data_IF_698914497305
#
_entry.id   IF_698914497305
#
_cell.length_a   1.000
_cell.length_b   1.000
_cell.length_c   1.000
_cell.angle_alpha   90.00
_cell.angle_beta   90.00
_cell.angle_gamma   90.00
#
_symmetry.space_group_name_H-M   'P 1'
#
loop_
_entity.id
_entity.type
_entity.pdbx_description
1 polymer ?
#
# COMPACT_ATOMS: atom_id res chain seq x y z
N UNK A 1 -40.15 -20.36 -4.91
CA UNK A 1 -39.38 -19.03 -5.32
C UNK A 1 -38.47 -19.15 -4.81
N UNK A 2 -36.85 -18.53 -5.40
CA UNK A 2 -35.47 -18.58 -4.82
C UNK A 2 -34.95 -17.31 -4.42
N UNK A 3 -34.40 -17.38 -3.19
CA UNK A 3 -34.47 -16.54 -2.27
C UNK A 3 -32.98 -15.53 -3.11
N UNK A 4 -32.71 -14.35 -3.01
CA UNK A 4 -31.66 -13.74 -3.07
C UNK A 4 -30.51 -13.69 -2.23
N UNK A 5 -30.71 -14.81 -0.94
CA UNK A 5 -29.88 -14.41 -0.02
C UNK A 5 -28.33 -14.73 -0.30
N UNK A 6 -28.33 -15.98 -1.22
CA UNK A 6 -26.74 -16.22 -1.17
C UNK A 6 -26.15 -15.15 -2.49
N UNK A 7 -26.49 -14.23 -2.98
CA UNK A 7 -26.09 -13.03 -3.42
C UNK A 7 -26.06 -11.55 -2.72
N UNK A 8 -26.97 -11.89 -1.80
CA UNK A 8 -26.54 -10.61 -0.77
C UNK A 8 -25.20 -10.77 -0.25
N UNK A 9 -25.69 -12.37 0.62
CA UNK A 9 -23.95 -12.49 1.34
C UNK A 9 -22.86 -12.60 0.79
N UNK A 10 -23.11 -13.11 -0.67
CA UNK A 10 -21.79 -12.79 -2.00
C UNK A 10 -21.64 -10.99 -1.62
N UNK A 11 -22.16 -10.69 -1.83
CA UNK A 11 -21.90 -8.65 -1.99
C UNK A 11 -21.88 -8.23 -0.77
N UNK A 12 -22.16 -9.08 0.44
CA UNK A 12 -21.68 -8.49 1.98
C UNK A 12 -20.08 -9.10 2.26
N UNK A 13 -20.08 -10.04 1.57
CA UNK A 13 -18.59 -10.60 1.87
C UNK A 13 -16.86 -9.90 0.99
N UNK A 14 -17.80 -9.47 -0.19
CA UNK A 14 -16.89 -8.59 -0.87
C UNK A 14 -16.38 -7.46 -0.65
N UNK A 15 -17.74 -6.77 -0.26
CA UNK A 15 -17.46 -4.77 0.83
C UNK A 15 -16.82 -5.52 1.67
N UNK A 16 -16.98 -6.22 2.58
CA UNK A 16 -15.79 -6.58 4.06
C UNK A 16 -14.78 -6.75 3.55
N UNK A 17 -14.45 -7.43 2.29
CA UNK A 17 -12.87 -7.84 1.34
C UNK A 17 -12.22 -6.62 0.75
N UNK A 18 -13.39 -5.95 -0.22
CA UNK A 18 -12.92 -4.68 -0.22
C UNK A 18 -12.39 -3.24 0.74
N UNK A 19 -13.25 -2.94 1.59
CA UNK A 19 -12.84 -2.09 3.01
C UNK A 19 -11.50 -2.67 3.45
N UNK A 20 -11.18 -3.94 3.85
CA UNK A 20 -10.19 -4.70 4.21
C UNK A 20 -8.85 -4.20 3.04
N UNK A 21 -8.83 -4.32 1.82
CA UNK A 21 -7.99 -4.03 0.99
C UNK A 21 -7.82 -2.48 1.13
N UNK A 22 -8.98 -1.58 0.72
CA UNK A 22 -8.93 0.15 0.72
C UNK A 22 -8.26 0.34 2.51
N UNK A 23 -8.58 -0.15 3.30
CA UNK A 23 -7.33 -0.22 4.39
C UNK A 23 -6.12 -0.04 4.25
N UNK A 24 -5.74 -1.49 3.77
CA UNK A 24 -4.71 -2.06 3.21
C UNK A 24 -4.04 -1.12 2.64
N UNK A 25 -4.30 -0.35 1.85
CA UNK A 25 -4.23 0.72 0.68
C UNK A 25 -3.49 2.05 1.21
N UNK A 26 -4.67 2.37 2.48
CA UNK A 26 -4.24 3.39 2.84
C UNK A 26 -2.97 3.31 3.86
N UNK A 27 -2.95 2.25 4.86
CA UNK A 27 -1.83 2.14 5.74
C UNK A 27 -0.28 2.06 5.40
N UNK A 28 -0.68 1.55 4.21
CA UNK A 28 0.54 1.29 3.24
C UNK A 28 1.29 2.79 2.99
N UNK A 29 0.29 3.86 2.92
CA UNK A 29 0.58 5.30 2.68
C UNK A 29 1.02 5.50 1.03
N UNK A 30 0.33 4.34 0.16
CA UNK A 30 0.83 3.85 -1.10
C UNK A 30 0.29 5.34 -1.94
N UNK A 31 -0.29 6.09 -1.33
CA UNK A 31 -1.39 7.60 -1.93
C UNK A 31 -0.04 8.59 -2.40
N UNK A 32 0.41 8.36 -3.49
CA UNK A 32 0.74 9.76 -4.26
C UNK A 32 -0.35 10.69 -4.80
N UNK A 33 -0.71 11.54 -3.44
CA UNK A 33 -1.22 12.60 -3.31
C UNK A 33 -0.38 13.83 -3.74
N UNK A 34 -0.82 14.61 -4.47
CA UNK A 34 -0.03 15.96 -4.38
C UNK A 34 0.54 16.65 -3.24
N UNK A 35 1.71 16.39 -3.39
CA UNK A 35 2.18 16.90 -1.55
C UNK A 35 1.22 18.03 -0.86
N UNK A 36 1.10 17.38 0.29
CA UNK A 36 0.43 19.09 1.41
C UNK A 36 1.14 19.76 1.27
N UNK A 37 0.56 21.14 0.91
CA UNK A 37 1.07 22.36 0.76
C UNK A 37 1.68 22.65 2.20
N UNK A 38 2.79 22.48 2.86
CA UNK A 38 3.45 22.63 3.98
C UNK A 38 2.92 23.68 4.44
N UNK A 39 3.02 23.39 5.69
CA UNK A 39 1.83 24.30 6.78
C UNK A 39 3.22 25.66 6.77
N UNK A 40 2.29 26.55 6.65
CA UNK A 40 3.15 27.88 6.53
C UNK A 40 3.74 28.28 8.63
N UNK A 41 4.73 27.81 8.87
CA UNK A 41 5.15 28.38 9.72
C UNK A 41 5.71 30.13 9.44
N UNK A 42 4.44 30.36 10.63
CA UNK A 42 4.57 31.75 10.68
C UNK A 42 5.90 32.57 10.64
N UNK A 43 6.18 34.26 10.30
CA UNK A 43 7.46 34.40 10.28
C UNK A 43 7.86 35.18 11.43
N UNK A 44 8.54 34.81 12.30
CA UNK A 44 9.02 35.56 12.97
C UNK A 44 10.83 35.36 13.25
N UNK A 45 11.42 36.09 13.27
CA UNK A 45 12.99 36.62 13.93
C UNK A 45 14.17 36.79 12.87
N UNK A 46 14.49 38.16 13.28
CA UNK A 46 15.27 38.88 12.59
C UNK A 46 16.27 38.74 13.69
N UNK A 47 17.56 38.69 13.51
CA UNK A 47 18.79 39.60 13.65
C UNK A 47 19.89 39.46 12.51
N UNK A 48 19.95 40.69 12.10
CA UNK A 48 20.61 42.12 12.56
C UNK A 48 22.03 42.03 12.11
N UNK A 49 22.53 42.57 11.15
CA UNK A 49 23.91 43.15 11.40
C UNK A 49 24.38 43.42 9.70
N UNK A 50 25.05 44.51 9.40
CA UNK A 50 24.85 44.41 7.91
C UNK A 50 26.60 44.78 7.88
N UNK A 51 27.32 44.91 6.22
CA UNK A 51 28.34 45.14 5.83
C UNK A 51 29.05 44.55 4.66
N UNK A 52 28.73 44.47 3.52
CA UNK A 52 29.41 44.89 2.65
C UNK A 52 30.74 44.76 2.13
N UNK A 53 30.65 44.42 0.87
CA UNK A 53 31.66 44.48 -0.17
C UNK A 53 33.23 44.29 -0.41
N UNK A 54 33.43 42.95 -1.54
CA UNK A 54 34.20 43.29 -2.85
C UNK A 54 35.56 43.26 -2.32
N UNK A 55 35.97 42.18 -3.20
CA UNK A 55 37.71 42.28 -3.85
C UNK A 55 38.15 40.71 -3.98
N UNK A 56 38.66 40.70 -5.46
CA UNK A 56 39.41 39.85 -5.81
C UNK A 56 40.93 40.36 -5.07
N UNK A 57 41.75 38.75 -5.37
CA UNK A 57 42.71 38.65 -6.10
C UNK A 57 43.86 37.90 -5.12
N UNK A 58 44.77 37.46 -6.44
CA UNK A 58 45.95 36.39 -5.94
C UNK A 58 47.04 36.54 -5.24
N UNK A 59 48.17 35.52 -5.29
CA UNK A 59 49.20 35.12 -5.25
C UNK A 59 49.60 33.85 -4.26
N UNK A 60 50.07 33.02 -4.64
CA UNK A 60 51.34 32.35 -5.03
C UNK A 60 52.13 32.14 -4.03
N UNK A 61 52.53 31.26 -3.05
CA UNK A 61 53.82 30.35 -3.34
C UNK A 61 53.68 29.31 -2.24
N UNK A 62 54.36 27.71 -3.11
CA UNK A 62 54.74 27.26 -1.99
C UNK A 62 56.55 27.46 -1.45
N UNK A 63 56.94 25.74 -0.24
CA UNK A 63 56.28 24.59 -0.82
C UNK A 63 57.26 23.62 0.89
N UNK A 64 56.63 22.73 0.55
CA UNK A 64 57.59 21.60 1.15
C UNK A 64 57.80 21.04 2.61
N UNK A 65 57.87 19.51 3.21
CA UNK A 65 58.67 19.24 3.85
C UNK A 65 58.03 17.74 4.03
N UNK A 66 58.32 16.43 3.45
CA UNK A 66 58.45 15.08 3.82
C UNK A 66 58.41 14.57 5.00
N UNK A 67 58.29 13.67 5.60
CA UNK A 67 58.39 12.77 6.76
C UNK A 67 57.71 11.75 7.49
N UNK A 68 58.18 10.57 7.25
CA UNK A 68 57.89 9.25 7.65
C UNK A 68 57.97 8.80 9.22
N UNK A 69 56.58 8.20 9.26
CA UNK A 69 57.13 7.17 10.12
C UNK A 69 57.16 6.75 11.49
N UNK A 70 56.20 5.85 12.03
CA UNK A 70 56.45 5.45 14.02
C UNK A 70 55.37 4.60 14.38
N UNK A 71 55.55 3.87 14.15
CA UNK A 71 54.48 2.70 15.18
C UNK A 71 55.06 2.85 16.91
N UNK A 72 54.07 2.25 18.02
CA UNK A 72 54.57 1.98 19.33
C UNK A 72 53.54 2.62 20.51
N UNK A 73 52.07 2.26 20.52
CA UNK A 73 52.57 1.14 21.82
C UNK A 73 52.27 1.77 23.16
N UNK A 74 51.07 1.48 24.15
CA UNK A 74 51.65 1.55 25.80
C UNK A 74 50.19 2.37 26.16
N UNK A 75 49.85 2.06 26.99
CA UNK A 75 48.22 2.59 27.71
C UNK A 75 48.54 3.35 29.08
N UNK A 76 48.54 3.30 30.03
CA UNK A 76 46.83 4.21 30.52
C UNK A 76 46.98 4.96 31.93
N UNK A 77 46.26 6.09 31.48
CA UNK A 77 46.26 6.90 32.95
C UNK A 77 44.33 7.32 33.15
N UNK A 78 43.60 7.19 33.92
CA UNK A 78 42.45 7.66 34.18
C UNK A 78 42.57 9.56 35.26
N UNK A 79 41.96 10.33 35.24
CA UNK A 79 40.88 10.30 36.36
C UNK A 79 39.65 10.75 36.19
N UNK A 80 38.59 10.40 37.47
CA UNK A 80 37.70 10.33 37.90
C UNK A 80 37.09 11.63 37.91
N UNK A 81 35.56 11.97 38.22
CA UNK A 81 35.10 13.07 39.24
C UNK A 81 34.96 14.23 38.40
N UNK A 82 34.31 15.34 38.34
CA UNK A 82 32.78 15.42 38.93
C UNK A 82 31.44 16.16 38.50
N UNK A 83 30.52 16.60 38.85
CA UNK A 83 29.52 17.15 38.83
C UNK A 83 28.22 17.03 37.54
N UNK A 84 27.53 16.52 38.66
CA UNK A 84 26.00 17.34 38.82
C UNK A 84 25.05 18.28 37.47
N UNK A 85 24.31 17.60 37.19
CA UNK A 85 22.88 18.52 37.40
C UNK A 85 22.42 18.41 35.83
N UNK A 86 20.78 17.94 35.95
CA UNK A 86 20.02 18.81 35.12
C UNK A 86 19.42 17.81 33.71
N UNK A 87 18.52 17.54 32.80
CA UNK A 87 17.29 18.09 33.01
C UNK A 87 16.54 17.31 32.12
N UNK A 88 15.47 17.17 32.35
CA UNK A 88 13.74 16.49 32.28
C UNK A 88 14.21 16.16 30.30
N UNK A 89 13.73 15.23 29.76
CA UNK A 89 13.61 15.03 28.23
C UNK A 89 13.18 13.46 28.06
N UNK A 90 12.33 12.97 27.63
CA UNK A 90 11.39 13.23 26.78
C UNK A 90 10.65 11.97 25.78
N UNK A 91 9.84 11.44 26.22
CA UNK A 91 9.09 10.21 25.29
C UNK A 91 10.34 9.34 24.65
N UNK A 92 10.42 8.24 25.02
CA UNK A 92 10.16 6.95 25.05
C UNK A 92 9.27 6.88 23.88
N UNK A 93 9.59 7.81 22.24
CA UNK A 93 8.37 7.21 21.53
C UNK A 93 9.39 6.10 20.47
N UNK A 94 8.89 4.82 20.61
CA UNK A 94 9.71 3.66 20.04
C UNK A 94 9.99 4.27 18.36
N UNK A 95 10.55 4.54 17.48
CA UNK A 95 11.05 4.54 16.31
C UNK A 95 10.35 3.95 15.64
N UNK A 96 8.59 4.33 15.12
CA UNK A 96 7.87 3.75 14.40
C UNK A 96 9.44 3.64 13.00
N UNK A 97 9.45 2.15 12.46
CA UNK A 97 10.43 1.91 11.66
C UNK A 97 9.58 2.94 10.19
N UNK A 98 9.84 4.18 10.22
CA UNK A 98 9.26 4.72 8.54
C UNK A 98 10.94 4.81 8.11
N UNK A 99 10.83 3.23 7.70
CA UNK A 99 11.94 2.52 6.54
C UNK A 99 11.77 3.08 5.28
N UNK A 100 11.55 4.62 5.16
CA UNK A 100 11.34 4.03 3.62
C UNK A 100 12.68 3.98 2.54
N UNK A 101 12.68 3.02 2.49
CA UNK A 101 14.02 2.71 1.69
C UNK A 101 13.43 2.30 0.26
N UNK A 102 14.09 2.44 -0.73
CA UNK A 102 14.09 2.59 -1.92
C UNK A 102 13.16 1.46 -2.48
N UNK A 103 11.88 1.88 -3.30
CA UNK A 103 11.37 1.78 -3.55
C UNK A 103 11.36 0.32 -4.83
N UNK A 104 12.04 -0.93 -4.74
CA UNK A 104 11.81 -1.53 -5.46
C UNK A 104 10.84 -2.05 -6.71
N UNK A 105 11.34 -2.61 -8.07
CA UNK A 105 10.43 -2.90 -8.61
C UNK A 105 9.55 -3.52 -8.29
N UNK A 106 9.88 -4.38 -7.55
CA UNK A 106 9.24 -5.38 -6.97
C UNK A 106 8.10 -4.99 -6.09
N UNK A 107 8.33 -3.88 -4.86
CA UNK A 107 7.99 -3.16 -4.37
C UNK A 107 5.96 -2.58 -5.29
N UNK A 108 6.91 -2.08 -6.41
CA UNK A 108 5.59 -1.54 -7.67
C UNK A 108 5.22 -2.36 -8.23
N UNK A 109 6.09 -3.28 -8.61
CA UNK A 109 4.58 -4.23 -8.55
C UNK A 109 3.79 -4.91 -7.89
N UNK A 110 3.98 -5.24 -6.98
CA UNK A 110 3.16 -5.80 -6.00
C UNK A 110 1.69 -4.51 -5.33
N UNK A 111 2.45 -2.73 -4.77
CA UNK A 111 1.16 -1.80 -5.12
C UNK A 111 0.28 -1.87 -6.52
N UNK A 112 0.93 -2.01 -7.36
CA UNK A 112 0.05 -2.44 -8.74
C UNK A 112 -1.12 -3.25 -8.61
N UNK A 113 -0.15 -4.29 -8.66
CA UNK A 113 -0.84 -5.61 -8.00
C UNK A 113 -2.33 -5.42 -7.17
N UNK A 114 -2.15 -5.05 -5.94
CA UNK A 114 -2.94 -4.72 -4.86
C UNK A 114 -3.47 -3.76 -5.51
N UNK A 115 -3.14 -2.77 -6.44
CA UNK A 115 -4.68 -1.64 -6.69
C UNK A 115 -5.39 -2.37 -7.76
N UNK A 116 -4.87 -2.96 -8.72
CA UNK A 116 -5.69 -4.07 -9.49
C UNK A 116 -6.62 -4.71 -8.58
N UNK A 117 -6.15 -5.61 -7.36
CA UNK A 117 -7.13 -6.52 -7.05
C UNK A 117 -8.41 -5.22 -6.29
N UNK A 118 -8.30 -3.94 -5.41
CA UNK A 118 -9.11 -3.01 -5.01
C UNK A 118 -10.14 -2.85 -6.16
N UNK A 119 -9.18 -2.01 -7.06
CA UNK A 119 -10.40 -1.75 -8.59
C UNK A 119 -11.13 -2.94 -9.22
N UNK A 120 -10.62 -4.35 -8.84
CA UNK A 120 -11.30 -5.12 -10.22
C UNK A 120 -13.06 -5.62 -8.53
N UNK A 121 -12.59 -5.78 -7.32
CA UNK A 121 -12.96 -6.03 -6.48
C UNK A 121 -14.35 -5.34 -6.33
N UNK A 122 -13.71 -3.80 -6.25
CA UNK A 122 -14.62 -2.62 -6.60
C UNK A 122 -15.75 -2.66 -7.43
N UNK A 123 -15.22 -3.07 -8.67
CA UNK A 123 -16.34 -2.71 -10.36
C UNK A 123 -16.87 -4.26 -10.41
N UNK A 124 -16.70 -5.74 -9.08
CA UNK A 124 -17.26 -6.79 -9.04
C UNK A 124 -19.20 -6.61 -7.90
N UNK A 125 -17.86 -5.99 -7.05
CA UNK A 125 -19.73 -5.52 -6.12
C UNK A 125 -20.29 -4.09 -6.87
N UNK A 126 -19.63 -3.34 -7.80
CA UNK A 126 -20.76 -2.66 -8.32
C UNK A 126 -21.54 -3.34 -9.12
N UNK A 127 -21.12 -4.47 -10.44
CA UNK A 127 -21.90 -5.62 -11.13
C UNK A 127 -22.76 -6.29 -10.17
N UNK A 128 -22.45 -6.58 -9.27
CA UNK A 128 -23.14 -7.56 -8.61
C UNK A 128 -24.65 -6.68 -8.11
N UNK A 129 -23.97 -6.13 -7.52
CA UNK A 129 -25.09 -5.02 -7.17
C UNK A 129 -25.95 -4.22 -7.90
N UNK A 130 -25.41 -3.94 -9.09
CA UNK A 130 -26.42 -2.74 -10.19
C UNK A 130 -27.00 -3.72 -11.31
N UNK A 131 -26.52 -4.84 -11.60
CA UNK A 131 -26.25 -5.82 -12.69
C UNK A 131 -27.03 -7.13 -12.11
N UNK A 132 -26.62 -7.84 -11.29
CA UNK A 132 -26.66 -8.94 -10.83
C UNK A 132 -28.02 -9.19 -9.72
N UNK A 133 -28.18 -8.36 -8.94
CA UNK A 133 -29.01 -8.03 -7.90
C UNK A 133 -30.41 -8.09 -8.58
N UNK A 134 -30.62 -7.13 -9.78
CA UNK A 134 -32.02 -7.47 -10.66
C UNK A 134 -32.16 -8.38 -11.25
N UNK A 135 -30.81 -9.06 -11.58
CA UNK A 135 -31.48 -10.02 -12.32
C UNK A 135 -31.72 -11.58 -11.52
N UNK A 136 -31.07 -11.81 -10.49
CA UNK A 136 -31.38 -12.50 -9.17
C UNK A 136 -32.76 -12.55 -8.78
N UNK A 137 -33.46 -10.87 -8.78
CA UNK A 137 -34.98 -11.13 -8.41
C UNK A 137 -35.61 -11.48 -9.65
N UNK A 138 -35.31 -11.33 -10.94
CA UNK A 138 -35.79 -12.24 -11.92
C UNK A 138 -35.98 -13.12 -12.18
N UNK A 139 -34.59 -14.28 -12.02
CA UNK A 139 -34.60 -15.26 -12.31
C UNK A 139 -32.96 -15.42 -11.19
N UNK A 140 -33.20 -16.77 -10.48
CA UNK A 140 -31.94 -17.22 -9.57
C UNK A 140 -31.05 -17.76 -10.53
N UNK A 141 -29.74 -17.79 -10.21
CA UNK A 141 -28.92 -18.27 -10.75
C UNK A 141 -27.81 -18.63 -9.61
N UNK A 142 -27.21 -19.68 -9.56
CA UNK A 142 -26.16 -20.15 -8.55
C UNK A 142 -25.04 -19.44 -8.05
N UNK A 143 -24.91 -19.08 -7.05
CA UNK A 143 -23.60 -17.48 -6.53
C UNK A 143 -22.67 -19.08 -5.23
N UNK A 144 -21.68 -19.17 -6.33
CA UNK A 144 -21.01 -19.50 -5.44
C UNK A 144 -19.83 -18.97 -4.13
N UNK A 145 -20.99 -18.97 -3.01
CA UNK A 145 -20.88 -18.03 -1.74
C UNK A 145 -19.16 -18.33 -1.05
N UNK A 146 -18.84 -19.98 -1.29
CA UNK A 146 -17.74 -20.54 -0.79
C UNK A 146 -16.32 -19.27 -1.18
N UNK A 147 -16.41 -19.33 -2.46
CA UNK A 147 -15.85 -18.37 -2.58
C UNK A 147 -15.22 -16.97 -2.87
N UNK A 148 -16.62 -15.90 -2.41
CA UNK A 148 -16.88 -14.85 -1.48
C UNK A 148 -16.11 -15.05 0.23
N UNK A 149 -16.26 -15.84 0.52
CA UNK A 149 -15.74 -15.96 1.89
C UNK A 149 -14.21 -16.17 2.03
N UNK A 150 -13.75 -17.02 0.91
CA UNK A 150 -12.33 -17.39 0.81
C UNK A 150 -12.10 -16.59 0.29
N UNK A 151 -11.92 -15.31 -0.31
CA UNK A 151 -11.74 -14.24 -0.92
C UNK A 151 -11.34 -13.79 -0.13
N UNK A 152 -12.62 -13.00 1.19
CA UNK A 152 -12.59 -12.33 2.23
C UNK A 152 -11.86 -12.77 3.26
N UNK A 153 -11.43 -13.64 3.73
CA UNK A 153 -10.71 -14.81 4.27
C UNK A 153 -8.73 -14.35 4.00
N UNK A 154 -8.31 -14.36 2.75
CA UNK A 154 -7.15 -13.94 2.11
C UNK A 154 -7.21 -12.72 2.02
N UNK A 155 -7.75 -11.67 2.11
CA UNK A 155 -7.80 -10.27 1.99
C UNK A 155 -7.79 -9.64 3.24
N UNK A 156 -8.23 -10.79 4.44
CA UNK A 156 -8.07 -10.21 5.92
C UNK A 156 -6.38 -11.18 6.52
N UNK A 157 -6.10 -12.05 5.88
CA UNK A 157 -4.90 -12.18 5.84
C UNK A 157 -3.65 -11.09 5.25
N UNK A 158 -4.10 -10.57 4.37
CA UNK A 158 -3.18 -9.73 3.07
C UNK A 158 -2.94 -8.28 4.58
N UNK A 159 -4.11 -8.13 4.94
CA UNK A 159 -4.22 -7.09 6.24
C UNK A 159 -3.15 -7.39 7.57
N UNK A 160 -3.08 -8.53 7.63
CA UNK A 160 -2.17 -8.56 8.81
C UNK A 160 -0.66 -8.74 8.50
N UNK A 161 -0.33 -9.18 7.34
CA UNK A 161 0.84 -9.11 6.96
C UNK A 161 1.08 -7.76 6.16
N UNK A 162 2.91 -7.50 7.18
CA UNK A 162 3.70 -6.20 6.83
C UNK A 162 4.23 -5.84 5.26
N UNK A 163 4.59 -7.18 5.16
CA UNK A 163 5.61 -7.42 4.07
C UNK A 163 6.04 -8.93 3.37
N UNK A 164 6.40 -8.86 2.14
CA UNK A 164 6.88 -10.11 2.11
C UNK A 164 6.63 -11.50 1.22
N UNK A 165 7.38 -12.45 1.37
CA UNK A 165 7.24 -13.64 0.76
C UNK A 165 5.53 -14.39 1.13
N UNK A 166 4.51 -14.04 2.04
CA UNK A 166 3.30 -14.54 2.48
C UNK A 166 2.83 -13.78 1.73
N UNK A 167 2.95 -12.23 1.90
CA UNK A 167 1.72 -11.14 1.20
C UNK A 167 1.95 -10.74 -0.34
N UNK A 168 3.12 -11.61 -0.65
CA UNK A 168 2.97 -11.65 -2.05
C UNK A 168 2.16 -13.15 -2.67
N UNK A 169 2.33 -14.38 -1.53
CA UNK A 169 1.67 -15.90 -1.83
C UNK A 169 -0.09 -15.34 -1.77
N UNK A 170 -0.26 -14.26 -0.48
CA UNK A 170 -1.81 -14.04 -0.22
C UNK A 170 -2.36 -12.94 -1.07
N UNK A 171 -1.55 -12.47 -1.68
CA UNK A 171 -2.06 -11.33 -3.14
C UNK A 171 -2.53 -12.20 -4.45
N UNK A 172 -1.61 -13.18 -4.85
CA UNK A 172 -1.52 -13.71 -5.82
C UNK A 172 -2.86 -14.90 -5.84
N UNK A 173 -2.61 -15.26 -4.76
CA UNK A 173 -4.02 -16.09 -3.96
C UNK A 173 -5.50 -15.42 -4.29
N UNK A 174 -5.47 -14.03 -3.70
CA UNK A 174 -6.50 -12.98 -4.07
C UNK A 174 -6.89 -12.99 -5.21
N UNK A 175 -5.87 -12.96 -6.01
CA UNK A 175 -6.25 -12.74 -8.06
C UNK A 175 -6.78 -13.70 -8.48
N UNK A 176 -6.14 -14.81 -7.97
CA UNK A 176 -6.56 -16.70 -8.31
C UNK A 176 -8.21 -16.43 -7.68
N UNK A 177 -8.45 -16.34 -6.82
CA UNK A 177 -9.59 -16.20 -6.39
C UNK A 177 -10.84 -15.49 -6.56
N UNK A 178 -10.11 -14.22 -6.73
CA UNK A 178 -11.35 -13.23 -8.09
C UNK A 178 -11.60 -13.52 -8.95
N UNK A 179 -10.88 -14.28 -9.96
CA UNK A 179 -10.69 -14.70 -11.43
C UNK A 179 -11.62 -15.93 -11.21
N UNK A 180 -11.71 -16.64 -9.95
CA UNK A 180 -12.56 -17.58 -10.27
C UNK A 180 -13.82 -17.71 -9.91
N UNK A 181 -13.97 -16.50 -8.78
CA UNK A 181 -15.54 -15.96 -8.74
C UNK A 181 -15.97 -15.15 -10.01
N UNK A 182 -14.85 -14.37 -10.51
CA UNK A 182 -15.90 -13.78 -11.75
C UNK A 182 -16.59 -14.74 -12.95
N UNK A 183 -15.14 -15.86 -12.96
CA UNK A 183 -15.86 -16.87 -14.10
C UNK A 183 -16.84 -17.99 -13.92
N UNK A 184 -16.70 -18.21 -12.49
CA UNK A 184 -18.57 -18.53 -12.33
C UNK A 184 -18.96 -18.08 -12.44
N UNK A 185 -19.54 -16.66 -12.13
CA UNK A 185 -20.55 -16.20 -12.60
C UNK A 185 -20.34 -15.78 -13.77
N UNK A 186 -19.68 -15.42 -14.40
CA UNK A 186 -20.11 -15.56 -15.91
C UNK A 186 -20.69 -16.52 -16.54
N UNK A 187 -20.27 -18.29 -16.35
CA UNK A 187 -20.52 -19.43 -16.43
C UNK A 187 -22.24 -19.71 -15.94
N UNK A 188 -22.57 -19.29 -15.05
CA UNK A 188 -23.74 -19.34 -14.25
C UNK A 188 -24.59 -18.20 -14.61
N UNK A 189 -23.66 -16.98 -15.61
CA UNK A 189 -24.91 -16.43 -16.45
C UNK A 189 -25.10 -16.95 -17.78
N UNK A 190 -24.20 -18.09 -18.51
CA UNK A 190 -24.54 -17.89 -19.93
C UNK A 190 -25.52 -19.33 -19.83
N UNK A 191 -25.99 -20.02 -18.73
CA UNK A 191 -27.09 -20.90 -18.76
C UNK A 191 -28.96 -19.95 -19.18
N UNK A 192 -28.55 -18.64 -18.71
CA UNK A 192 -29.95 -17.99 -18.73
C UNK A 192 -29.73 -16.32 -20.24
N UNK A 193 -29.39 -16.91 -20.67
CA UNK A 193 -29.27 -15.65 -21.82
C UNK A 193 -30.37 -14.71 -21.97
N UNK A 194 -30.44 -13.88 -21.80
CA UNK A 194 -31.36 -12.15 -21.96
C UNK A 194 -30.48 -10.93 -22.20
N UNK A 195 -30.78 -9.96 -22.56
CA UNK A 195 -30.12 -8.84 -23.18
C UNK A 195 -29.14 -8.58 -21.97
N UNK A 196 -30.27 -8.46 -20.27
CA UNK A 196 -29.41 -7.55 -19.58
C UNK A 196 -28.03 -8.73 -19.03
N UNK A 197 -28.40 -10.28 -19.21
CA UNK A 197 -27.14 -11.17 -18.55
C UNK A 197 -26.16 -10.94 -19.63
N UNK A 198 -26.35 -10.29 -20.91
CA UNK A 198 -25.14 -10.45 -21.87
C UNK A 198 -24.24 -8.81 -21.63
N UNK A 199 -25.34 -7.88 -21.12
CA UNK A 199 -24.28 -6.76 -20.89
C UNK A 199 -23.72 -7.12 -19.19
N UNK A 200 -24.32 -7.81 -18.30
CA UNK A 200 -23.43 -8.37 -17.06
C UNK A 200 -22.24 -9.18 -17.59
N UNK A 201 -22.56 -10.06 -18.14
CA UNK A 201 -21.59 -10.87 -18.77
C UNK A 201 -20.47 -10.25 -19.41
N UNK A 202 -20.65 -8.87 -20.03
CA UNK A 202 -19.45 -8.16 -20.62
C UNK A 202 -18.88 -7.43 -19.59
N UNK A 203 -19.69 -6.94 -18.53
CA UNK A 203 -19.02 -6.59 -17.87
C UNK A 203 -18.30 -7.26 -16.96
N UNK A 204 -18.65 -8.57 -16.32
CA UNK A 204 -17.81 -9.87 -15.61
C UNK A 204 -16.56 -9.92 -16.79
N UNK A 205 -16.79 -10.18 -17.84
CA UNK A 205 -15.41 -10.53 -18.68
C UNK A 205 -14.03 -8.91 -18.75
N UNK A 206 -15.17 -8.03 -18.74
CA UNK A 206 -14.16 -7.01 -18.70
C UNK A 206 -13.13 -7.05 -16.94
N UNK A 207 -13.85 -6.93 -16.21
CA UNK A 207 -13.28 -7.14 -14.68
C UNK A 207 -12.11 -8.71 -14.95
N UNK A 208 -12.42 -9.80 -15.52
CA UNK A 208 -11.29 -10.62 -15.68
C UNK A 208 -10.28 -10.15 -16.73
N UNK A 209 -10.72 -9.28 -17.41
CA UNK A 209 -9.41 -9.14 -18.43
C UNK A 209 -8.45 -7.89 -17.56
N UNK A 210 -8.87 -7.35 -16.58
CA UNK A 210 -8.06 -6.67 -15.69
C UNK A 210 -7.26 -6.71 -14.83
N UNK A 211 -7.35 -8.29 -14.66
CA UNK A 211 -6.66 -9.57 -13.75
C UNK A 211 -5.61 -9.90 -14.80
N UNK A 212 -4.70 -9.43 -14.62
CA UNK A 212 -3.79 -10.41 -15.90
C UNK A 212 -3.01 -11.48 -14.70
N UNK A 213 -2.60 -12.60 -15.87
CA UNK A 213 -1.80 -13.49 -14.96
C UNK A 213 -0.65 -13.40 -14.91
N UNK A 214 -0.23 -13.50 -13.05
CA UNK A 214 0.57 -12.91 -12.58
C UNK A 214 1.96 -14.38 -12.31
#
# INVERSE_FOLDING_TARGET
MASPAPLVASISHQMVALQTLQLLQQEWGWGDGPGTPGSPRGPDHVPGAPARRSGQMRARRGPGREGAGGRGAGAPGYPEADGLRGAEGGAELLPFPRDRGPCTLARMAMRSALARVVDSTSELVSVEQTLLGPLQQERSFPVHLKDSVEFRNICSHLALQIEGQQFDRDLNAAHQCLKTIVKKLIQSLANLPSDAHVVACASLRQILQNLPDV
#
